data_IF_621109975244
#
_entry.id   IF_621109975244
#
_cell.length_a   1.000
_cell.length_b   1.000
_cell.length_c   1.000
_cell.angle_alpha   90.00
_cell.angle_beta   90.00
_cell.angle_gamma   90.00
#
_symmetry.space_group_name_H-M   'P 1'
#
loop_
_entity.id
_entity.type
_entity.pdbx_description
1 polymer ?
#
# COMPACT_ATOMS: atom_id res chain seq x y z
N UNK A 1 -0.92 -4.97 -14.37
CA UNK A 1 -0.59 -4.74 -13.88
C UNK A 1 0.10 -4.16 -13.45
N UNK A 2 0.11 -2.90 -12.65
CA UNK A 2 0.87 -2.40 -12.38
C UNK A 2 0.97 -1.97 -10.89
N UNK A 3 1.87 -2.98 -10.68
CA UNK A 3 2.04 -3.11 -8.89
C UNK A 3 3.24 -1.80 -8.34
N UNK A 4 3.33 -1.13 -9.22
CA UNK A 4 4.43 0.31 -9.56
C UNK A 4 3.19 1.57 -9.12
N UNK A 5 2.08 1.25 -9.86
CA UNK A 5 1.21 2.08 -9.64
C UNK A 5 0.35 2.28 -8.06
N UNK A 6 0.45 0.89 -7.46
CA UNK A 6 0.14 0.93 -6.12
C UNK A 6 1.36 1.35 -5.37
N UNK A 7 1.88 0.71 -5.44
CA UNK A 7 3.51 1.55 -4.30
C UNK A 7 4.12 2.74 -4.52
N UNK A 8 3.25 3.55 -6.03
CA UNK A 8 3.15 5.06 -5.68
C UNK A 8 2.74 5.30 -4.58
N UNK A 9 1.67 4.98 -4.96
CA UNK A 9 0.29 5.37 -4.09
C UNK A 9 0.60 5.14 -2.45
N UNK A 10 0.93 4.39 -2.33
CA UNK A 10 1.26 4.16 -0.61
C UNK A 10 2.48 4.60 -0.53
N UNK A 11 3.40 5.08 -1.44
CA UNK A 11 4.76 5.79 -0.95
C UNK A 11 3.82 7.29 -0.43
N UNK A 12 3.46 7.82 -1.53
CA UNK A 12 2.40 8.87 -0.94
C UNK A 12 1.44 9.00 0.38
N UNK A 13 1.22 7.64 0.26
CA UNK A 13 0.39 7.97 1.80
C UNK A 13 1.38 8.19 2.83
N UNK A 14 2.38 7.15 2.85
CA UNK A 14 3.31 7.29 4.00
C UNK A 14 3.67 8.54 4.00
N UNK A 15 4.33 9.10 3.31
CA UNK A 15 4.85 10.52 2.94
C UNK A 15 3.81 11.66 3.94
N UNK A 16 2.60 11.07 3.26
CA UNK A 16 1.56 12.65 4.06
C UNK A 16 1.37 12.76 5.42
N UNK A 17 1.54 11.41 5.77
CA UNK A 17 1.29 11.08 7.12
C UNK A 17 -0.18 11.42 7.48
N UNK A 18 -1.13 11.07 6.04
CA UNK A 18 -2.52 10.69 6.73
C UNK A 18 -2.74 9.46 7.36
N UNK A 19 -2.09 8.41 6.99
CA UNK A 19 -2.46 7.21 7.93
C UNK A 19 -1.03 6.16 8.41
N UNK A 20 -0.81 5.06 8.86
CA UNK A 20 0.55 4.98 8.83
C UNK A 20 0.06 3.49 7.92
N UNK A 21 0.97 2.75 7.81
CA UNK A 21 1.59 1.33 6.78
C UNK A 21 0.34 0.56 7.19
N UNK A 22 0.08 0.50 7.99
CA UNK A 22 -0.84 -0.66 8.69
C UNK A 22 -2.63 -0.20 8.28
N UNK A 23 -2.82 1.01 7.96
CA UNK A 23 -3.71 1.59 8.13
C UNK A 23 -3.75 2.18 6.16
N UNK A 24 -3.22 1.84 5.54
CA UNK A 24 -3.26 2.25 4.40
C UNK A 24 -3.98 1.08 3.06
N UNK A 25 -4.68 -0.37 3.63
CA UNK A 25 -5.38 -0.74 3.29
C UNK A 25 -6.66 -0.46 2.88
N UNK A 26 -7.78 0.06 3.07
CA UNK A 26 -8.65 0.94 3.39
C UNK A 26 -8.64 1.99 1.87
N UNK A 27 -7.37 2.71 2.01
CA UNK A 27 -7.43 3.98 1.14
C UNK A 27 -6.63 2.59 -0.12
N UNK A 28 -6.93 1.86 0.02
CA UNK A 28 -6.18 1.30 -1.34
C UNK A 28 -7.25 0.67 -2.17
N UNK A 29 -8.55 -0.26 -1.40
CA UNK A 29 -9.60 -0.73 -1.80
C UNK A 29 -10.23 0.75 -1.99
N UNK A 30 -10.69 1.74 -1.71
CA UNK A 30 -11.22 3.31 -2.37
C UNK A 30 -10.31 3.46 -3.50
N UNK A 31 -9.64 3.54 -3.31
CA UNK A 31 -8.44 4.27 -4.63
C UNK A 31 -8.74 3.73 -5.90
N UNK A 32 -8.27 2.17 -5.58
CA UNK A 32 -8.00 1.21 -6.92
C UNK A 32 -9.30 -0.09 -6.72
N UNK A 33 -10.40 0.26 -5.95
CA UNK A 33 -11.89 -0.59 -6.35
C UNK A 33 -10.97 -1.84 -5.65
N UNK A 34 -10.08 -2.53 -5.12
CA UNK A 34 -9.88 -3.51 -4.52
C UNK A 34 -10.50 -4.51 -3.56
N UNK A 35 -10.19 -5.58 -3.56
CA UNK A 35 -11.09 -6.39 -2.47
C UNK A 35 -10.10 -6.17 -1.50
N UNK A 36 -10.97 -6.22 -0.25
CA UNK A 36 -9.53 -6.34 1.43
C UNK A 36 -8.64 -6.98 1.33
N UNK A 37 -9.05 -8.59 0.75
CA UNK A 37 -7.68 -10.00 0.14
C UNK A 37 -6.40 -9.09 -0.61
N UNK A 38 -7.22 -8.45 -1.68
CA UNK A 38 -5.92 -7.83 -2.83
C UNK A 38 -5.12 -6.77 -2.18
N UNK A 39 -6.17 -5.83 -1.08
CA UNK A 39 -5.53 -4.77 -1.06
C UNK A 39 -4.58 -5.13 -0.10
N UNK A 40 -4.60 -5.97 0.50
CA UNK A 40 -3.89 -6.61 1.98
C UNK A 40 -2.88 -7.03 1.26
N UNK A 41 -2.78 -7.97 0.32
CA UNK A 41 -1.98 -8.55 -0.09
C UNK A 41 -0.90 -7.15 -1.11
N UNK A 42 -1.31 -6.36 -1.52
CA UNK A 42 -0.43 -5.45 -2.01
C UNK A 42 0.22 -4.95 -0.97
N UNK A 43 -0.29 -5.16 -0.06
CA UNK A 43 0.10 -3.66 1.21
C UNK A 43 1.24 -4.39 1.87
N UNK A 44 0.82 -5.46 1.78
CA UNK A 44 2.37 -6.37 2.18
C UNK A 44 3.19 -6.86 1.56
N UNK A 45 3.33 -7.22 0.54
CA UNK A 45 4.18 -7.19 -0.62
C UNK A 45 4.92 -6.00 -0.29
N UNK A 46 4.10 -4.64 -0.45
CA UNK A 46 5.01 -3.10 -0.39
C UNK A 46 6.06 -3.09 0.84
N UNK A 47 4.82 -3.63 1.69
CA UNK A 47 5.68 -3.62 3.50
C UNK A 47 7.11 -4.24 3.17
N UNK A 48 6.97 -5.55 2.83
CA UNK A 48 8.22 -6.14 2.98
C UNK A 48 9.03 -5.95 2.19
N UNK A 49 8.66 -5.08 0.91
CA UNK A 49 9.75 -4.93 0.12
C UNK A 49 10.43 -3.69 0.59
N UNK A 50 9.82 -2.88 1.40
CA UNK A 50 10.17 -1.93 2.13
C UNK A 50 11.06 -1.56 3.35
N UNK A 51 10.96 -3.01 4.07
CA UNK A 51 11.82 -3.39 5.46
C UNK A 51 12.91 -4.03 4.74
N UNK A 52 14.00 -3.48 4.68
CA UNK A 52 14.96 -3.79 4.10
C UNK A 52 15.92 -3.99 5.22
N UNK A 53 16.20 -5.22 4.96
CA UNK A 53 17.41 -5.71 6.17
C UNK A 53 18.42 -5.03 6.10
N UNK A 54 19.03 -4.39 5.39
CA UNK A 54 19.80 -3.74 5.37
C UNK A 54 21.11 -3.77 5.76
#
# INVERSE_FOLDING_TARGET
>A
MEKQTYYDYLEELRQSGVTNMFGAAPYLMREFDLSHDEASKILSDWMSSYKQPE
#
